data_IF_585654357520
#
_entry.id   IF_585654357520
#
_cell.length_a   1.000
_cell.length_b   1.000
_cell.length_c   1.000
_cell.angle_alpha   90.00
_cell.angle_beta   90.00
_cell.angle_gamma   90.00
#
_symmetry.space_group_name_H-M   'P 1'
#
loop_
_entity.id
_entity.type
_entity.pdbx_description
1 polymer ?
#
# COMPACT_ATOMS: atom_id res chain seq x y z
N UNK A 1 -11.13 16.01 23.12
CA UNK A 1 -10.64 15.80 21.77
C UNK A 1 -9.54 16.27 21.63
N UNK A 2 -8.49 15.99 21.67
CA UNK A 2 -7.32 17.05 21.50
C UNK A 2 -7.23 17.08 20.02
N UNK A 3 -7.51 18.12 18.98
CA UNK A 3 -6.88 18.07 17.65
C UNK A 3 -5.69 18.38 17.45
N UNK A 4 -5.09 17.33 16.92
CA UNK A 4 -3.85 17.54 16.59
C UNK A 4 -3.61 18.63 15.58
N UNK A 5 -2.38 19.37 15.66
CA UNK A 5 -2.29 20.97 15.35
C UNK A 5 -1.90 20.55 14.03
N UNK A 6 -2.48 21.21 13.13
CA UNK A 6 -2.05 20.67 11.03
C UNK A 6 -0.52 21.15 11.29
N UNK A 7 -0.32 20.29 10.38
CA UNK A 7 1.51 20.76 10.06
C UNK A 7 1.66 22.09 9.15
N UNK A 8 2.50 22.79 9.56
CA UNK A 8 2.87 24.25 8.99
C UNK A 8 3.00 24.47 7.63
N UNK A 9 3.20 22.99 6.63
CA UNK A 9 3.19 22.78 5.52
C UNK A 9 2.39 22.40 4.63
N UNK A 10 0.89 22.33 5.38
CA UNK A 10 -0.46 22.11 4.95
C UNK A 10 -1.64 22.96 4.57
N UNK A 11 -1.22 23.11 2.63
CA UNK A 11 -1.91 23.91 2.19
C UNK A 11 -3.25 23.58 1.22
N UNK A 12 -4.31 23.72 1.44
CA UNK A 12 -5.33 23.04 0.06
C UNK A 12 -5.32 21.98 0.12
N UNK A 13 -4.88 20.89 1.08
CA UNK A 13 -4.83 19.41 1.73
C UNK A 13 -6.29 19.27 2.12
N UNK A 14 -7.19 18.47 1.79
CA UNK A 14 -8.64 18.15 2.34
C UNK A 14 -8.05 16.62 3.26
N UNK A 15 -8.88 16.67 4.56
CA UNK A 15 -8.68 15.52 4.97
C UNK A 15 -9.00 14.50 3.89
N UNK A 16 -10.14 13.95 2.94
CA UNK A 16 -10.65 13.07 2.73
C UNK A 16 -9.59 13.01 1.37
N UNK A 17 -8.61 13.81 0.68
CA UNK A 17 -7.40 13.38 0.13
C UNK A 17 -6.10 12.68 0.61
N UNK A 18 -6.36 13.44 1.96
CA UNK A 18 -5.00 12.40 3.17
C UNK A 18 -5.53 11.03 3.23
N UNK A 19 -6.63 11.11 3.37
CA UNK A 19 -7.49 9.24 3.59
C UNK A 19 -7.29 8.48 2.37
N UNK A 20 -7.32 9.21 0.94
CA UNK A 20 -7.36 8.06 -0.11
C UNK A 20 -5.85 8.47 -0.70
N UNK A 21 -4.94 8.91 -0.67
CA UNK A 21 -3.55 8.47 -0.67
C UNK A 21 -3.37 7.69 0.51
N UNK A 22 -3.45 7.63 1.39
CA UNK A 22 -3.21 6.45 2.43
C UNK A 22 -3.71 5.35 2.38
N UNK A 23 -4.50 5.25 1.62
CA UNK A 23 -5.57 3.92 1.26
C UNK A 23 -4.79 3.57 -0.16
N UNK A 24 -4.44 4.24 -1.19
CA UNK A 24 -3.20 4.27 -2.21
C UNK A 24 -2.09 3.28 -1.84
N UNK A 25 -1.21 4.04 -0.97
CA UNK A 25 -0.12 3.68 -0.65
C UNK A 25 -0.06 2.18 -0.15
N UNK A 26 -1.33 2.29 0.87
CA UNK A 26 -1.71 0.47 1.31
C UNK A 26 -1.98 -0.42 -0.28
N UNK A 27 -2.77 0.10 -1.27
CA UNK A 27 -3.03 -0.59 -2.24
C UNK A 27 -1.90 -0.67 -3.17
N UNK A 28 -0.79 -0.02 -3.22
CA UNK A 28 0.63 -0.11 -3.75
C UNK A 28 1.04 -1.42 -3.27
N UNK A 29 1.48 -1.33 -2.02
CA UNK A 29 2.03 -2.42 -1.00
C UNK A 29 1.52 -3.42 -1.14
N UNK A 30 -0.10 -3.70 -0.78
CA UNK A 30 -0.50 -4.95 -1.00
C UNK A 30 -0.07 -5.51 -2.50
N UNK A 31 -0.48 -4.70 -3.28
CA UNK A 31 0.02 -5.19 -4.75
C UNK A 31 1.13 -5.57 -4.99
N UNK A 32 2.39 -4.87 -4.47
CA UNK A 32 3.99 -5.57 -4.54
C UNK A 32 3.71 -7.22 -3.87
N UNK A 33 3.11 -7.19 -2.73
CA UNK A 33 3.12 -7.98 -1.83
C UNK A 33 2.48 -9.40 -3.18
N UNK A 34 1.84 -9.38 -3.51
CA UNK A 34 1.04 -10.08 -4.33
C UNK A 34 2.00 -10.46 -5.43
N UNK A 35 2.57 -9.35 -6.03
CA UNK A 35 3.25 -9.63 -7.13
C UNK A 35 4.70 -10.50 -7.06
N UNK A 36 5.28 -10.01 -5.52
CA UNK A 36 6.42 -10.93 -5.36
C UNK A 36 5.41 -12.73 -4.69
N UNK A 37 4.50 -13.00 -4.34
CA UNK A 37 4.32 -14.31 -4.09
C UNK A 37 4.20 -14.97 -5.50
N UNK A 38 3.40 -14.32 -6.44
CA UNK A 38 3.68 -14.68 -7.98
C UNK A 38 4.78 -14.95 -8.47
N UNK A 39 5.94 -13.83 -8.04
CA UNK A 39 7.18 -14.20 -8.54
C UNK A 39 8.00 -15.79 -8.28
N UNK A 40 7.42 -15.86 -6.88
CA UNK A 40 8.37 -16.84 -6.53
C UNK A 40 7.06 -18.39 -6.46
N UNK A 41 6.15 -18.46 -6.74
CA UNK A 41 4.88 -19.21 -7.44
C UNK A 41 5.94 -19.97 -8.74
N UNK A 42 6.58 -19.01 -9.84
CA UNK A 42 6.88 -19.21 -10.63
C UNK A 42 8.27 -19.69 -11.06
N UNK A 43 8.60 -19.25 -10.16
CA UNK A 43 10.43 -19.63 -9.30
C UNK A 43 10.60 -21.46 -8.68
N UNK A 44 9.70 -22.05 -8.73
CA UNK A 44 9.53 -23.15 -7.95
C UNK A 44 9.77 -24.33 -9.40
N UNK A 45 10.38 -25.37 -8.67
CA UNK A 45 11.01 -26.30 -9.49
C UNK A 45 9.86 -27.36 -10.04
N UNK A 46 8.82 -27.06 -10.04
CA UNK A 46 7.78 -28.26 -10.67
C UNK A 46 6.93 -27.27 -11.43
N UNK A 47 7.06 -25.49 -11.03
CA UNK A 47 6.61 -24.98 -12.73
C UNK A 47 7.80 -24.27 -13.39
N UNK A 48 8.81 -23.74 -12.73
CA UNK A 48 10.32 -23.37 -13.59
C UNK A 48 10.20 -22.41 -14.62
N UNK A 49 9.07 -21.42 -14.74
CA UNK A 49 8.95 -20.44 -15.48
C UNK A 49 9.71 -19.20 -14.96
N UNK A 50 11.35 -19.05 -15.27
CA UNK A 50 12.29 -18.03 -14.65
C UNK A 50 11.63 -16.82 -15.35
N UNK A 51 11.36 -16.25 -16.62
CA UNK A 51 11.21 -15.09 -17.02
C UNK A 51 9.65 -14.56 -16.76
N UNK A 52 9.24 -15.46 -16.26
CA UNK A 52 7.61 -15.05 -15.40
C UNK A 52 7.78 -14.14 -13.94
N UNK A 53 8.77 -15.35 -13.76
CA UNK A 53 9.50 -15.43 -12.42
C UNK A 53 9.99 -13.53 -12.01
N UNK A 54 10.57 -13.21 -12.68
CA UNK A 54 11.38 -12.56 -13.31
C UNK A 54 10.72 -11.00 -13.51
N UNK A 55 9.86 -11.16 -14.75
CA UNK A 55 8.60 -10.28 -14.52
C UNK A 55 7.79 -9.94 -13.51
N UNK A 56 7.65 -10.60 -12.98
CA UNK A 56 6.37 -10.45 -11.75
C UNK A 56 7.51 -9.87 -10.57
N UNK A 57 8.87 -10.39 -10.33
CA UNK A 57 9.68 -9.52 -9.37
C UNK A 57 9.67 -7.95 -9.47
N UNK A 58 9.79 -7.65 -11.28
CA UNK A 58 10.47 -6.72 -11.55
C UNK A 58 8.68 -5.72 -10.99
N UNK A 59 7.90 -6.06 -12.05
CA UNK A 59 6.33 -5.67 -11.24
C UNK A 59 6.36 -5.36 -9.65
N UNK A 60 6.67 -6.34 -8.86
CA UNK A 60 6.72 -6.05 -7.12
C UNK A 60 7.46 -5.18 -6.45
N UNK A 61 8.50 -4.64 -7.55
CA UNK A 61 9.35 -3.45 -7.16
C UNK A 61 9.28 -2.31 -7.70
N UNK A 62 8.36 -2.40 -9.12
CA UNK A 62 7.98 -0.99 -9.34
C UNK A 62 6.89 -0.80 -8.11
N UNK A 63 5.89 -1.33 -8.04
CA UNK A 63 4.23 -0.92 -7.09
C UNK A 63 5.29 -0.58 -5.63
N UNK A 64 6.28 -0.74 -5.10
CA UNK A 64 6.75 -0.18 -4.00
C UNK A 64 7.44 0.78 -4.29
N UNK A 65 7.73 0.93 -5.49
CA UNK A 65 8.44 2.77 -5.77
C UNK A 65 7.71 3.60 -6.10
N UNK A 66 6.30 3.45 -6.57
CA UNK A 66 5.16 4.09 -6.49
C UNK A 66 4.51 3.92 -5.26
N UNK A 67 4.76 3.07 -4.00
CA UNK A 67 4.06 3.74 -2.73
C UNK A 67 4.79 4.44 -2.04
N UNK A 68 6.12 4.39 -2.28
CA UNK A 68 7.40 4.95 -1.47
C UNK A 68 7.21 6.59 -2.23
N UNK A 69 6.97 6.98 -3.43
CA UNK A 69 6.54 8.35 -3.96
C UNK A 69 5.26 8.63 -3.52
N UNK A 70 4.20 7.89 -3.13
CA UNK A 70 3.11 8.23 -2.26
C UNK A 70 3.15 8.98 -1.19
N UNK A 71 3.61 8.00 -0.51
CA UNK A 71 4.80 8.16 1.07
C UNK A 71 5.29 9.62 1.21
N UNK A 72 6.13 10.13 0.32
CA UNK A 72 7.09 11.50 -0.64
C UNK A 72 5.85 12.00 -0.75
N UNK A 73 4.75 12.15 -1.41
CA UNK A 73 4.00 12.83 -1.79
C UNK A 73 3.25 13.69 -0.15
N UNK A 74 2.59 12.58 0.29
CA UNK A 74 1.93 12.74 1.70
C UNK A 74 2.54 13.72 2.55
N UNK A 75 3.93 13.30 3.04
CA UNK A 75 4.63 14.45 3.97
C UNK A 75 4.97 15.62 3.34
N UNK A 76 5.16 15.80 1.77
CA UNK A 76 5.71 16.97 1.18
C UNK A 76 4.06 17.99 1.44
N UNK A 77 3.10 17.38 1.34
CA UNK A 77 1.50 18.30 1.50
C UNK A 77 1.45 18.29 2.93
N UNK A 78 2.58 17.83 3.74
CA UNK A 78 1.83 18.09 5.18
C UNK A 78 0.59 16.92 5.89
N UNK A 79 0.53 16.01 5.34
CA UNK A 79 -0.35 14.80 5.30
C UNK A 79 0.75 14.04 6.61
N UNK A 80 -0.29 12.71 7.02
CA UNK A 80 0.34 11.78 8.30
C UNK A 80 0.34 10.38 7.58
N UNK A 81 1.08 10.02 7.20
CA UNK A 81 1.22 8.45 6.24
C UNK A 81 0.86 7.46 7.80
N UNK A 82 -0.01 6.75 7.21
CA UNK A 82 -0.71 5.79 8.02
C UNK A 82 -0.43 4.67 7.74
N UNK A 83 -0.07 3.62 7.68
CA UNK A 83 0.22 2.18 7.31
C UNK A 83 -0.65 1.25 7.94
N UNK A 84 -1.47 0.57 7.46
CA UNK A 84 -1.87 -0.52 8.05
C UNK A 84 -1.32 -2.04 7.66
N UNK A 85 -1.35 -2.68 8.26
CA UNK A 85 -0.83 -4.11 8.14
C UNK A 85 -2.28 -4.91 7.56
N UNK A 86 -3.01 -4.89 7.58
CA UNK A 86 -4.34 -4.94 6.86
C UNK A 86 -5.10 -4.45 6.08
N UNK A 87 -5.96 -4.75 4.86
CA UNK A 87 -6.93 -3.79 4.44
C UNK A 87 -8.18 -4.23 5.23
N UNK A 88 -8.73 -2.96 6.31
CA UNK A 88 -9.64 -2.87 6.70
C UNK A 88 -10.57 -2.47 5.82
N UNK A 89 -11.35 -3.14 5.20
CA UNK A 89 -12.14 -2.75 4.16
C UNK A 89 -13.11 -2.36 5.17
N UNK A 90 -13.15 -1.12 6.23
CA UNK A 90 -14.33 -1.30 6.96
C UNK A 90 -15.51 -0.94 6.55
N UNK A 91 -16.38 -2.00 6.22
CA UNK A 91 -17.79 -2.46 5.56
C UNK A 91 -18.34 -1.40 6.71
N UNK A 92 -19.79 -0.81 6.24
CA UNK A 92 -20.39 0.04 7.10
C UNK A 92 -21.01 -0.33 8.70
N UNK A 93 -20.66 -1.37 8.79
CA UNK A 93 -20.52 -1.73 10.26
C UNK A 93 -19.94 -2.34 11.09
N UNK A 94 -18.72 -1.89 11.17
CA UNK A 94 -17.54 -1.76 12.22
C UNK A 94 -17.01 -3.13 12.64
N UNK A 95 -16.94 -4.10 11.75
CA UNK A 95 -16.63 -5.31 12.22
C UNK A 95 -14.97 -5.38 11.08
N UNK A 96 -14.43 -5.63 11.74
CA UNK A 96 -12.65 -5.91 11.33
C UNK A 96 -12.99 -7.42 11.08
N UNK A 97 -12.89 -7.96 9.63
CA UNK A 97 -12.65 -9.13 9.01
C UNK A 97 -11.21 -9.33 8.61
N UNK A 98 -10.60 -10.36 9.63
CA UNK A 98 -8.89 -10.50 9.10
C UNK A 98 -9.01 -11.28 8.03
N UNK A 99 -8.68 -10.80 6.79
CA UNK A 99 -8.38 -11.99 5.92
C UNK A 99 -7.55 -12.59 6.75
N UNK A 100 -8.07 -14.32 6.75
CA UNK A 100 -6.84 -15.33 7.73
C UNK A 100 -5.58 -15.70 6.33
N UNK A 101 -4.84 -15.02 6.61
CA UNK A 101 -3.39 -15.29 6.25
C UNK A 101 -3.73 -16.78 6.08
N UNK A 102 -2.69 -17.21 4.68
CA UNK A 102 -2.23 -18.95 4.65
C UNK A 102 -1.50 -19.35 5.52
#
# INVERSE_FOLDING_TARGET
MATATPSQVRQNYDSTCEAAINSQIHLELYASYVYLSMAFYFDRDDVALKHFSRYFLRRSHQEREHAEKLMGLQNRRGGRISLQIGCLITGKEGKNYYLQTI
#
